data_IF_073838753072
#
_entry.id   IF_073838753072
#
_cell.length_a   1.000
_cell.length_b   1.000
_cell.length_c   1.000
_cell.angle_alpha   90.00
_cell.angle_beta   90.00
_cell.angle_gamma   90.00
#
_symmetry.space_group_name_H-M   'P 1'
#
loop_
_entity.id
_entity.type
_entity.pdbx_description
1 polymer ?
#
# COMPACT_ATOMS: atom_id res chain seq x y z
N UNK A 1 10.79 7.01 -21.77
CA UNK A 1 11.26 7.69 -20.71
C UNK A 1 9.95 6.74 -20.24
N UNK A 2 10.20 6.09 -20.06
CA UNK A 2 9.34 5.05 -19.60
C UNK A 2 8.65 5.94 -18.21
N UNK A 3 7.72 6.86 -18.62
CA UNK A 3 7.00 7.52 -17.94
C UNK A 3 6.60 6.38 -16.69
N UNK A 4 5.91 5.46 -17.20
CA UNK A 4 5.25 4.56 -16.48
C UNK A 4 6.24 4.13 -15.44
N UNK A 5 7.07 4.01 -15.14
CA UNK A 5 8.01 3.30 -14.70
C UNK A 5 7.47 3.46 -12.89
N UNK A 6 6.28 2.81 -12.58
CA UNK A 6 6.02 2.93 -11.64
C UNK A 6 6.60 1.46 -10.78
N UNK A 7 7.21 1.76 -9.67
CA UNK A 7 7.38 0.29 -8.70
C UNK A 7 6.51 -0.74 -8.90
N UNK A 8 7.12 -1.61 -8.60
CA UNK A 8 6.06 -2.87 -8.53
C UNK A 8 5.73 -3.03 -7.22
N UNK A 9 6.55 -2.37 -6.23
CA UNK A 9 6.13 -2.28 -4.54
C UNK A 9 6.57 -1.31 -4.38
N UNK A 10 5.77 -0.69 -2.87
CA UNK A 10 6.41 0.61 -2.55
C UNK A 10 6.71 0.47 -0.93
N UNK A 11 7.47 1.29 -0.49
CA UNK A 11 7.23 1.33 0.93
C UNK A 11 6.07 1.90 1.54
N UNK A 12 6.43 1.68 2.94
CA UNK A 12 5.34 2.10 3.57
C UNK A 12 4.77 3.64 3.63
N UNK A 13 6.03 5.08 3.32
CA UNK A 13 5.82 6.13 3.61
C UNK A 13 5.43 6.02 1.73
N UNK A 14 5.75 5.39 0.50
CA UNK A 14 5.23 5.76 -1.02
C UNK A 14 4.17 4.99 -0.80
N UNK A 15 3.83 4.23 -0.18
CA UNK A 15 2.30 3.21 -0.22
C UNK A 15 1.56 4.73 0.22
N UNK A 16 1.90 5.34 1.40
CA UNK A 16 0.94 6.60 1.87
C UNK A 16 0.59 7.21 0.93
N UNK A 17 2.05 8.11 0.66
CA UNK A 17 1.44 8.71 -0.55
C UNK A 17 1.24 8.88 -1.83
N UNK A 18 1.01 7.02 -2.33
CA UNK A 18 0.46 6.70 -3.45
C UNK A 18 -1.31 6.65 -3.19
N UNK A 19 -1.39 6.36 -1.89
CA UNK A 19 -3.20 6.56 -1.30
C UNK A 19 -3.62 8.00 -0.83
N UNK A 20 -2.51 8.93 -0.74
CA UNK A 20 -3.34 10.18 -0.06
C UNK A 20 -3.43 10.02 1.30
N UNK A 21 -3.00 9.09 1.91
CA UNK A 21 -3.07 9.20 3.53
C UNK A 21 -1.61 8.82 3.99
N UNK A 22 -1.62 9.45 5.50
CA UNK A 22 -0.64 9.01 6.49
C UNK A 22 0.25 7.85 6.78
N UNK A 23 0.99 8.02 6.99
CA UNK A 23 1.72 6.22 7.25
C UNK A 23 1.26 5.67 8.10
N UNK A 24 0.63 5.82 9.21
CA UNK A 24 -0.21 5.81 10.48
C UNK A 24 -1.41 5.01 9.53
N UNK A 25 -2.29 5.48 8.75
CA UNK A 25 -2.91 5.13 7.91
C UNK A 25 -2.73 3.34 7.59
N UNK A 26 -2.09 3.68 7.14
CA UNK A 26 -1.26 2.07 6.28
C UNK A 26 -1.33 1.09 7.43
N UNK A 27 -0.42 1.48 8.49
CA UNK A 27 -0.04 0.41 9.49
C UNK A 27 -1.31 -0.44 10.15
N UNK A 28 -2.01 0.85 10.02
CA UNK A 28 -3.82 0.67 11.02
C UNK A 28 -4.03 -0.43 9.69
N UNK A 29 -3.83 -0.29 8.65
CA UNK A 29 -4.49 -1.16 7.19
C UNK A 29 -3.74 -2.71 7.35
N UNK A 30 -2.76 -2.61 7.51
CA UNK A 30 -1.88 -3.54 7.77
C UNK A 30 -2.84 -5.24 8.91
N UNK A 31 -3.14 -4.35 10.18
CA UNK A 31 -4.07 -4.93 11.08
C UNK A 31 -5.40 -5.31 10.52
N UNK A 32 -5.81 -4.66 9.44
CA UNK A 32 -7.09 -4.96 9.21
C UNK A 32 -6.83 -5.97 7.50
N UNK A 33 -5.36 -6.13 7.62
CA UNK A 33 -5.65 -7.33 6.58
C UNK A 33 -5.08 -6.70 5.41
N UNK A 34 -4.58 -5.78 5.01
CA UNK A 34 -3.85 -5.29 3.95
C UNK A 34 -2.90 -5.88 3.49
N UNK A 35 -2.77 -7.03 2.10
CA UNK A 35 -1.76 -7.55 1.68
C UNK A 35 -0.13 -6.99 1.92
N UNK A 36 0.57 -7.50 2.15
CA UNK A 36 1.84 -7.07 2.00
C UNK A 36 3.21 -7.88 1.99
N UNK A 37 4.00 -7.38 1.40
CA UNK A 37 5.47 -8.42 0.60
C UNK A 37 6.37 -7.89 1.86
N UNK A 38 7.33 -9.24 2.14
CA UNK A 38 8.34 -8.92 2.80
C UNK A 38 9.43 -8.55 1.63
N UNK A 39 10.27 -7.84 1.36
CA UNK A 39 11.52 -7.45 1.08
C UNK A 39 12.58 -7.31 1.24
N UNK A 40 13.85 -7.73 0.81
CA UNK A 40 15.53 -7.58 1.59
C UNK A 40 15.36 -8.53 2.52
N UNK A 41 16.91 -7.91 2.87
CA UNK A 41 16.99 -8.72 4.23
C UNK A 41 16.54 -8.73 5.32
N UNK A 42 16.16 -7.35 5.45
CA UNK A 42 15.42 -7.04 6.69
C UNK A 42 13.83 -7.15 6.81
N UNK A 43 13.87 -7.38 5.73
CA UNK A 43 11.98 -8.02 5.79
C UNK A 43 11.28 -6.85 6.02
N UNK A 44 11.47 -6.05 5.07
CA UNK A 44 10.93 -4.63 5.11
C UNK A 44 9.75 -4.88 4.16
N UNK A 45 8.72 -4.16 4.63
CA UNK A 45 7.18 -4.45 4.36
C UNK A 45 6.92 -3.57 3.05
N UNK A 46 6.42 -4.57 2.11
CA UNK A 46 6.05 -3.43 0.92
C UNK A 46 4.76 -3.91 0.18
N UNK A 47 4.39 -2.83 -0.54
CA UNK A 47 3.09 -2.70 -0.52
C UNK A 47 3.10 -2.94 -2.02
N UNK A 48 1.76 -3.29 -3.16
CA UNK A 48 2.08 -3.82 -4.11
C UNK A 48 0.75 -1.94 -4.66
N UNK A 49 1.13 -1.67 -5.87
CA UNK A 49 -0.12 -0.51 -6.03
C UNK A 49 -1.62 -1.50 -6.02
N UNK A 50 -1.62 -2.04 -6.83
CA UNK A 50 -2.60 -3.44 -7.39
C UNK A 50 -3.81 -3.47 -5.74
N UNK A 51 -2.60 -3.69 -4.71
CA UNK A 51 -3.66 -4.41 -3.54
C UNK A 51 -4.17 -3.45 -2.60
N UNK A 52 -3.20 -1.82 -2.96
CA UNK A 52 -3.12 -0.77 -2.39
C UNK A 52 -4.80 -0.10 -2.94
N UNK A 53 -4.86 0.30 -4.11
CA UNK A 53 -5.91 0.16 -4.62
C UNK A 53 -7.32 -0.99 -4.55
N UNK A 54 -7.35 -2.27 -4.21
CA UNK A 54 -7.91 -3.30 -4.00
C UNK A 54 -8.47 -2.62 -2.52
N UNK A 55 -7.48 -2.54 -1.86
CA UNK A 55 -8.23 -2.63 -0.61
C UNK A 55 -8.93 -0.95 -0.21
N UNK A 56 -8.67 0.01 -1.00
CA UNK A 56 -9.19 1.39 -1.00
C UNK A 56 -10.97 0.78 -1.13
N UNK A 57 -10.92 0.16 -2.41
CA UNK A 57 -11.87 -0.03 -3.06
C UNK A 57 -13.54 -0.75 -2.01
N UNK A 58 -12.10 -1.79 -1.53
CA UNK A 58 -13.30 -2.44 -0.86
C UNK A 58 -14.01 -1.82 0.19
N UNK A 59 -13.14 -0.92 0.99
CA UNK A 59 -12.99 -0.03 2.15
C UNK A 59 -14.35 0.77 1.99
N UNK A 60 -14.40 1.42 0.61
CA UNK A 60 -15.40 2.39 0.31
C UNK A 60 -17.04 1.99 0.26
N UNK A 61 -16.99 0.34 0.10
CA UNK A 61 -17.86 -0.22 0.06
C UNK A 61 -18.63 -0.15 1.45
N UNK A 62 -17.75 -0.30 2.21
CA UNK A 62 -18.33 -0.30 3.99
C UNK A 62 -18.71 1.73 4.13
N UNK A 63 -18.56 2.45 3.66
CA UNK A 63 -18.76 3.35 4.04
C UNK A 63 -20.22 4.10 3.56
N UNK A 64 -21.12 4.03 4.70
CA UNK A 64 -22.02 5.11 3.98
C UNK A 64 -22.93 5.55 4.77
#
# INVERSE_FOLDING_TARGET
MAPDTQPLLLDITAAAQFVGVGSGVIRGWINDGLPFVRAGRGGKKMFSPADLKRFVEKSKETVQ
#
